data_IF_454189396808
#
_entry.id   IF_454189396808
#
_cell.length_a   1.000
_cell.length_b   1.000
_cell.length_c   1.000
_cell.angle_alpha   90.00
_cell.angle_beta   90.00
_cell.angle_gamma   90.00
#
_symmetry.space_group_name_H-M   'P 1'
#
loop_
_entity.id
_entity.type
_entity.pdbx_description
1 polymer ?
#
# COMPACT_ATOMS: atom_id res chain seq x y z
N UNK A 1 25.91 14.88 -3.92
CA UNK A 1 24.77 14.57 -2.88
C UNK A 1 25.66 15.62 -1.71
N UNK A 2 24.50 16.72 -1.02
CA UNK A 2 24.46 17.35 -0.13
C UNK A 2 25.38 16.82 1.52
N UNK A 3 26.02 15.78 1.35
CA UNK A 3 26.21 14.69 2.73
C UNK A 3 25.08 14.38 3.90
N UNK A 4 24.25 14.62 3.76
CA UNK A 4 22.60 14.94 4.41
C UNK A 4 22.30 13.35 4.02
N UNK A 5 22.10 13.18 5.97
CA UNK A 5 21.32 11.25 5.91
C UNK A 5 20.28 11.52 5.08
N UNK A 6 19.50 10.34 4.49
CA UNK A 6 18.50 9.96 3.79
C UNK A 6 17.28 9.65 5.04
N UNK A 7 16.10 10.21 4.35
CA UNK A 7 15.33 9.63 5.60
C UNK A 7 14.81 7.99 5.67
N UNK A 8 14.41 7.94 6.86
CA UNK A 8 14.71 6.11 7.05
C UNK A 8 13.55 5.49 5.99
N UNK A 9 12.41 6.34 5.29
CA UNK A 9 11.51 6.08 5.13
C UNK A 9 11.85 5.36 3.27
N UNK A 10 13.53 5.49 2.83
CA UNK A 10 13.68 5.09 1.41
C UNK A 10 13.89 3.64 2.01
N UNK A 11 14.32 3.61 3.04
CA UNK A 11 14.59 1.87 3.42
C UNK A 11 13.15 0.78 3.18
N UNK A 12 11.84 1.29 3.17
CA UNK A 12 10.70 0.74 2.76
C UNK A 12 9.98 1.50 1.26
N UNK A 13 10.34 2.14 0.77
CA UNK A 13 9.70 3.06 -0.54
C UNK A 13 10.59 3.62 -1.30
N UNK A 14 10.78 3.66 -2.75
CA UNK A 14 11.10 4.40 -3.64
C UNK A 14 10.82 5.78 -3.45
N UNK A 15 9.45 6.09 -2.77
CA UNK A 15 8.77 7.62 -2.77
C UNK A 15 8.45 7.56 -1.30
N UNK A 16 8.42 9.29 -0.99
CA UNK A 16 7.82 9.48 0.32
C UNK A 16 6.60 9.54 -0.49
N UNK A 17 5.39 8.67 -0.68
CA UNK A 17 3.97 8.85 -0.63
C UNK A 17 3.14 7.74 0.36
N UNK A 18 1.59 8.25 0.59
CA UNK A 18 1.02 7.40 1.38
C UNK A 18 0.63 6.14 1.04
N UNK A 19 0.96 4.95 2.28
CA UNK A 19 1.37 3.29 2.14
C UNK A 19 0.38 2.64 0.94
N UNK A 20 -1.33 3.61 0.87
CA UNK A 20 -2.06 3.25 -0.21
C UNK A 20 -2.17 4.41 -1.27
N UNK A 21 -0.94 4.78 -1.75
CA UNK A 21 -0.99 5.52 -3.15
C UNK A 21 -1.57 4.90 -4.32
N UNK A 22 -2.54 5.30 -5.15
CA UNK A 22 -2.97 5.06 -6.39
C UNK A 22 -2.27 4.76 -7.17
N UNK A 23 -1.04 5.89 -6.85
CA UNK A 23 0.03 5.70 -8.30
C UNK A 23 1.29 4.81 -7.77
N UNK A 24 1.02 4.13 -6.53
CA UNK A 24 2.15 3.05 -5.86
C UNK A 24 2.39 1.88 -6.73
N UNK A 25 3.70 1.08 -6.45
CA UNK A 25 3.71 0.12 -7.37
C UNK A 25 2.64 -0.98 -6.43
N UNK A 26 2.29 -2.14 -6.67
CA UNK A 26 1.55 -3.16 -6.13
C UNK A 26 2.38 -3.84 -5.26
N UNK A 27 3.82 -4.17 -5.44
CA UNK A 27 4.31 -5.00 -4.62
C UNK A 27 4.70 -3.86 -2.97
N UNK A 28 5.34 -2.34 -3.49
CA UNK A 28 5.79 -1.52 -2.48
C UNK A 28 4.25 -1.49 -1.52
N UNK A 29 3.02 -1.52 -1.64
CA UNK A 29 1.69 -1.27 -0.91
C UNK A 29 1.83 -2.89 -0.32
N UNK A 30 1.95 -4.04 -1.02
CA UNK A 30 2.02 -5.08 -0.25
C UNK A 30 3.18 -5.00 0.57
N UNK A 31 4.04 -4.52 0.42
CA UNK A 31 5.22 -4.95 2.07
C UNK A 31 4.71 -4.04 3.12
N UNK A 32 3.79 -2.40 2.23
CA UNK A 32 3.50 -2.07 3.36
C UNK A 32 2.24 -2.53 4.20
N UNK A 33 1.27 -3.42 3.64
CA UNK A 33 -0.12 -3.54 3.97
C UNK A 33 0.15 -5.13 5.19
N UNK A 34 1.91 -5.72 4.48
CA UNK A 34 1.87 -6.18 5.52
C UNK A 34 2.95 -6.06 6.48
N UNK A 35 3.64 -4.88 6.43
CA UNK A 35 4.17 -4.01 7.85
C UNK A 35 2.69 -3.55 9.01
N UNK A 36 1.88 -3.38 8.43
CA UNK A 36 0.90 -2.29 8.68
C UNK A 36 -0.93 -2.91 8.87
N UNK A 37 -1.16 -4.05 9.50
CA UNK A 37 -2.24 -4.86 8.75
C UNK A 37 -3.32 -4.39 9.17
N UNK A 38 -2.80 -3.94 10.65
CA UNK A 38 -4.12 -3.43 11.19
C UNK A 38 -4.89 -2.32 9.98
N UNK A 39 -3.96 -1.34 9.83
CA UNK A 39 -4.18 -0.18 8.68
C UNK A 39 -5.19 -0.42 7.03
N UNK A 40 -4.33 -1.88 6.82
CA UNK A 40 -4.50 -2.41 5.79
C UNK A 40 -6.15 -3.06 5.89
N UNK A 41 -6.56 -3.72 6.30
CA UNK A 41 -8.04 -4.10 6.77
C UNK A 41 -8.76 -2.51 7.10
N UNK A 42 -8.36 -1.66 7.51
CA UNK A 42 -9.74 -0.74 7.72
C UNK A 42 -9.59 -0.19 5.78
N UNK A 43 -8.54 0.19 5.48
CA UNK A 43 -8.54 0.31 3.90
C UNK A 43 -9.64 -0.70 3.07
N UNK A 44 -9.56 -2.11 3.36
CA UNK A 44 -10.11 -2.73 2.74
C UNK A 44 -11.93 -2.59 3.19
N UNK A 45 -12.30 -2.37 4.81
CA UNK A 45 -13.41 -1.98 4.39
C UNK A 45 -13.65 -0.81 4.22
N UNK A 46 -13.33 0.33 4.35
CA UNK A 46 -13.37 1.65 3.90
C UNK A 46 -14.41 1.55 2.20
N UNK A 47 -12.78 0.62 1.36
CA UNK A 47 -13.20 0.65 0.12
C UNK A 47 -14.46 0.08 -0.47
N UNK A 48 -15.15 -1.06 0.40
CA UNK A 48 -16.25 -2.38 0.86
C UNK A 48 -17.60 -0.92 0.80
N UNK A 49 -17.62 -0.35 2.10
CA UNK A 49 -18.12 0.75 2.73
C UNK A 49 -18.60 2.07 1.79
N UNK A 50 -17.70 2.95 0.86
CA UNK A 50 -17.61 3.71 -0.40
C UNK A 50 -17.80 3.20 -1.30
N UNK A 51 -18.10 2.15 -1.97
CA UNK A 51 -18.02 1.40 -3.20
C UNK A 51 -17.41 1.82 -4.42
N UNK A 52 -16.03 1.88 -3.68
CA UNK A 52 -14.89 2.59 -4.51
C UNK A 52 -13.88 1.89 -4.45
N UNK A 53 -13.04 1.09 -5.62
CA UNK A 53 -11.87 0.89 -5.93
C UNK A 53 -10.57 1.94 -5.74
N UNK A 54 -9.78 1.48 -4.94
CA UNK A 54 -8.29 1.92 -4.61
C UNK A 54 -7.52 2.14 -5.75
N UNK A 55 -7.44 1.30 -7.44
CA UNK A 55 -6.90 2.11 -8.47
C UNK A 55 -8.60 1.17 -9.50
N UNK A 56 -8.66 2.18 -10.66
CA UNK A 56 -9.40 1.70 -11.70
C UNK A 56 -9.64 0.40 -11.39
N UNK A 57 -10.88 -0.37 -11.39
CA UNK A 57 -11.23 -1.40 -10.86
C UNK A 57 -10.30 -2.95 -10.04
N UNK A 58 -9.23 -1.91 -9.47
CA UNK A 58 -8.68 -3.16 -8.77
C UNK A 58 -8.34 -2.23 -7.75
N UNK A 59 -9.16 -3.46 -6.18
CA UNK A 59 -9.17 -3.14 -5.22
C UNK A 59 -7.87 -3.12 -4.08
N UNK A 60 -7.83 -3.13 -3.05
CA UNK A 60 -7.02 -3.61 -1.93
C UNK A 60 -7.22 -5.34 -1.81
N UNK A 61 -8.49 -5.61 -1.75
CA UNK A 61 -8.71 -6.54 -1.13
C UNK A 61 -8.78 -7.86 -2.50
N UNK A 62 -8.26 -6.99 -3.63
CA UNK A 62 -8.05 -7.96 -5.06
C UNK A 62 -6.32 -7.82 -5.24
N UNK A 63 -5.73 -7.10 -4.36
CA UNK A 63 -4.43 -6.88 -4.01
C UNK A 63 -3.56 -8.39 -3.28
N UNK A 64 -4.50 -8.82 -2.11
CA UNK A 64 -4.78 -9.73 -1.41
C UNK A 64 -5.17 -11.00 -2.40
N UNK A 65 -5.78 -11.30 -3.38
CA UNK A 65 -6.29 -12.38 -3.68
C UNK A 65 -5.31 -12.79 -4.76
N UNK A 66 -3.94 -12.17 -5.14
CA UNK A 66 -3.09 -12.45 -5.95
C UNK A 66 -1.98 -13.21 -5.35
N UNK A 67 -2.50 -13.33 -3.80
CA UNK A 67 -1.65 -13.84 -3.07
C UNK A 67 -2.16 -15.01 -2.21
N UNK A 68 -2.53 -15.82 -3.07
CA UNK A 68 -2.62 -17.73 -1.98
C UNK A 68 -1.31 -17.53 -1.40
N UNK A 69 -1.18 -17.11 -0.08
CA UNK A 69 -0.38 -17.32 1.44
C UNK A 69 -1.71 -17.81 2.00
N UNK A 70 -1.97 -19.07 2.34
CA UNK A 70 -2.91 -19.81 2.91
C UNK A 70 -4.08 -19.78 2.01
#
# INVERSE_FOLDING_TARGET
AEGLPLHPCYDLATRCSCWCCIFGKYNEVRTYAEAHPDLYEKACLLEDEIKHKWKQGFGFNDLMKQGRLF
#
